data_IF_425420063183
#
_entry.id   IF_425420063183
#
_cell.length_a   1.000
_cell.length_b   1.000
_cell.length_c   1.000
_cell.angle_alpha   90.00
_cell.angle_beta   90.00
_cell.angle_gamma   90.00
#
_symmetry.space_group_name_H-M   'P 1'
#
loop_
_entity.id
_entity.type
_entity.pdbx_description
1 polymer ?
#
# COMPACT_ATOMS: atom_id res chain seq x y z
N UNK A 1 -23.42 -1.97 1.71
CA UNK A 1 -23.00 -1.35 0.63
C UNK A 1 -22.20 -2.52 0.11
N UNK A 2 -21.76 -2.54 -1.34
CA UNK A 2 -20.76 -3.14 -1.53
C UNK A 2 -19.47 -2.57 -1.88
N UNK A 3 -18.39 -2.43 -1.28
CA UNK A 3 -17.23 -1.87 -1.43
C UNK A 3 -16.40 -2.43 -2.77
N UNK A 4 -15.69 -1.43 -3.11
CA UNK A 4 -15.34 -1.44 -4.70
C UNK A 4 -13.71 -0.95 -4.90
N UNK A 5 -12.90 -1.11 -5.75
CA UNK A 5 -11.75 -0.42 -5.99
C UNK A 5 -11.69 0.40 -5.70
N UNK A 6 -11.11 1.80 -5.44
CA UNK A 6 -11.11 2.89 -5.18
C UNK A 6 -9.99 3.66 -5.73
N UNK A 7 -9.74 4.96 -6.35
CA UNK A 7 -8.90 6.02 -7.08
C UNK A 7 -7.83 6.25 -5.75
N UNK A 8 -6.71 5.80 -5.60
CA UNK A 8 -5.91 5.92 -4.58
C UNK A 8 -5.28 7.26 -4.47
N UNK A 9 -5.03 7.32 -3.40
CA UNK A 9 -3.90 8.82 -2.96
C UNK A 9 -2.37 8.37 -3.72
N UNK A 10 -2.09 9.39 -3.75
CA UNK A 10 -0.69 8.91 -4.54
C UNK A 10 0.75 10.11 -3.88
N UNK A 11 1.64 9.62 -3.28
CA UNK A 11 2.77 10.36 -3.06
C UNK A 11 3.24 12.03 -4.15
N UNK A 12 3.52 12.56 -3.64
CA UNK A 12 4.29 13.88 -4.78
C UNK A 12 5.63 14.00 -4.16
N UNK A 13 6.16 14.40 -5.14
CA UNK A 13 8.18 14.49 -5.25
C UNK A 13 8.37 15.60 -3.61
N UNK A 14 9.13 14.73 -3.11
CA UNK A 14 9.33 16.06 -1.89
C UNK A 14 10.46 17.20 -2.94
N UNK A 15 10.03 18.21 -3.20
CA UNK A 15 10.65 19.43 -3.48
C UNK A 15 12.36 20.24 -2.21
N UNK A 16 12.61 19.80 -0.92
CA UNK A 16 13.25 20.55 -0.25
C UNK A 16 12.35 21.24 0.80
N UNK A 17 10.85 21.60 0.19
CA UNK A 17 10.45 22.23 1.20
C UNK A 17 10.31 22.36 3.19
N UNK A 18 9.93 23.20 3.63
CA UNK A 18 10.02 22.83 5.05
C UNK A 18 8.67 22.13 5.26
N UNK A 19 9.00 20.86 6.60
CA UNK A 19 7.41 20.19 6.97
C UNK A 19 6.72 20.80 7.56
N UNK A 20 5.67 21.27 7.82
CA UNK A 20 5.16 21.34 9.29
C UNK A 20 4.60 20.28 9.98
N UNK A 21 4.38 20.23 11.35
CA UNK A 21 3.81 18.90 12.12
C UNK A 21 4.73 18.02 12.01
N UNK A 22 4.14 16.49 12.67
CA UNK A 22 5.00 15.61 12.73
C UNK A 22 4.63 14.54 11.66
N UNK A 23 5.78 13.95 11.04
CA UNK A 23 6.16 12.93 10.04
C UNK A 23 6.10 11.59 10.52
N UNK A 24 5.95 10.59 9.81
CA UNK A 24 6.71 9.23 9.78
C UNK A 24 7.41 9.05 8.58
N UNK A 25 8.16 7.95 8.27
CA UNK A 25 8.87 7.34 7.54
C UNK A 25 8.37 6.11 6.97
N UNK A 26 8.24 5.38 5.76
CA UNK A 26 8.09 3.90 5.34
C UNK A 26 9.53 3.78 4.47
N UNK A 27 10.07 2.37 4.35
CA UNK A 27 10.70 2.51 3.05
C UNK A 27 10.48 2.64 1.82
N UNK A 28 10.77 3.14 0.78
CA UNK A 28 10.07 3.14 -0.74
C UNK A 28 10.15 1.47 -0.58
N UNK A 29 9.09 0.78 -1.22
CA UNK A 29 8.96 -0.20 -1.74
C UNK A 29 9.17 0.46 -4.16
N UNK A 30 9.88 -0.59 -4.33
CA UNK A 30 9.67 -0.30 -5.94
C UNK A 30 8.80 -1.38 -6.62
N UNK A 31 7.74 -1.60 -6.56
CA UNK A 31 6.85 -2.47 -7.00
C UNK A 31 5.99 -2.12 -7.74
N UNK A 32 4.78 -2.85 -7.97
CA UNK A 32 3.79 -2.58 -8.50
C UNK A 32 2.55 -2.38 -7.46
N UNK A 33 2.06 -1.32 -7.19
CA UNK A 33 0.96 -0.23 -5.93
C UNK A 33 -0.34 -1.58 -6.49
N UNK A 34 -0.98 -2.02 -5.54
CA UNK A 34 -2.47 -2.73 -5.70
C UNK A 34 -2.90 -2.62 -4.73
N UNK A 35 -4.63 -2.50 -4.61
CA UNK A 35 -5.47 -2.94 -4.18
C UNK A 35 -5.82 -4.01 -4.11
N UNK A 36 -6.12 -4.37 -2.52
CA UNK A 36 -6.62 -5.75 -1.97
C UNK A 36 -8.06 -5.11 -1.42
N UNK A 37 -8.82 -5.98 -2.73
CA UNK A 37 -10.74 -5.84 -1.92
C UNK A 37 -11.20 -6.88 -1.57
N UNK A 38 -11.89 -7.66 0.11
CA UNK A 38 -12.49 -8.05 0.38
C UNK A 38 -13.30 -7.87 0.70
N UNK A 39 -14.29 -8.73 0.08
CA UNK A 39 -15.84 -8.83 -0.13
C UNK A 39 -16.70 -8.78 1.24
N UNK A 40 -17.80 -9.11 1.16
CA UNK A 40 -18.69 -9.45 2.28
C UNK A 40 -18.74 -11.29 1.98
N UNK A 41 -18.52 -11.61 0.82
CA UNK A 41 -19.09 -12.90 0.06
C UNK A 41 -17.97 -13.67 -0.09
N UNK A 42 -16.79 -13.38 0.81
CA UNK A 42 -15.74 -14.15 0.98
C UNK A 42 -15.08 -13.85 -0.50
N UNK A 43 -15.30 -12.94 -1.38
CA UNK A 43 -15.15 -13.22 -2.80
C UNK A 43 -13.52 -11.75 -2.38
N UNK A 44 -12.41 -11.98 -3.08
CA UNK A 44 -11.41 -11.34 -3.06
C UNK A 44 -11.45 -10.97 -4.57
N UNK A 45 -10.44 -9.81 -4.76
CA UNK A 45 -9.48 -9.28 -5.69
C UNK A 45 -8.52 -8.22 -5.60
N UNK A 46 -8.00 -8.19 -6.66
CA UNK A 46 -6.48 -7.35 -7.18
C UNK A 46 -6.80 -6.35 -7.61
N UNK A 47 -6.37 -5.63 -7.70
CA UNK A 47 -6.65 -4.45 -8.87
C UNK A 47 -5.16 -3.47 -8.53
N UNK A 48 -4.90 -3.31 -9.79
CA UNK A 48 -3.44 -2.61 -10.07
C UNK A 48 -4.10 -1.48 -9.87
N UNK A 49 -3.03 -0.17 -9.63
CA UNK A 49 -3.07 1.30 -9.26
C UNK A 49 -4.13 2.10 -10.62
N UNK A 50 -3.91 1.80 -11.79
CA UNK A 50 -4.84 2.58 -13.01
C UNK A 50 -5.99 1.99 -13.33
N UNK A 51 -7.08 2.14 -12.24
CA UNK A 51 -8.66 1.32 -12.48
C UNK A 51 -9.08 1.51 -14.10
N UNK A 52 -8.82 2.96 -15.02
CA UNK A 52 -9.40 3.23 -16.28
C UNK A 52 -8.64 2.27 -17.05
N UNK A 53 -7.72 1.53 -16.85
CA UNK A 53 -7.18 0.58 -18.00
C UNK A 53 -7.64 -0.88 -17.32
N UNK A 54 -8.25 -1.41 -16.73
CA UNK A 54 -9.19 -2.51 -16.65
C UNK A 54 -7.90 -3.30 -15.50
N UNK A 55 -7.30 -3.08 -14.46
CA UNK A 55 -5.81 -3.86 -14.06
C UNK A 55 -6.83 -4.43 -13.07
N UNK A 56 -7.54 -5.51 -13.12
CA UNK A 56 -8.20 -6.48 -12.74
C UNK A 56 -6.96 -7.30 -12.75
N UNK A 57 -6.80 -8.08 -12.24
CA UNK A 57 -5.57 -8.63 -11.55
C UNK A 57 -6.21 -10.10 -11.39
N UNK A 58 -7.22 -10.39 -10.49
CA UNK A 58 -7.98 -11.26 -9.73
C UNK A 58 -7.58 -12.71 -10.04
N UNK A 59 -7.79 -12.84 -11.33
CA UNK A 59 -7.51 -14.72 -11.86
C UNK A 59 -5.84 -14.60 -11.86
N UNK A 60 -5.36 -13.68 -12.29
CA UNK A 60 -3.38 -14.25 -12.28
C UNK A 60 -2.85 -14.13 -10.92
N UNK A 61 -3.34 -13.48 -9.60
CA UNK A 61 -3.23 -14.12 -8.39
C UNK A 61 -4.05 -14.53 -7.56
N UNK A 62 -5.29 -15.44 -8.28
CA UNK A 62 -5.83 -16.21 -7.65
C UNK A 62 -5.27 -16.89 -6.19
N UNK A 63 -4.30 -17.36 -6.52
CA UNK A 63 -3.36 -18.08 -5.51
C UNK A 63 -2.78 -17.31 -4.13
N UNK A 64 -3.16 -16.18 -4.13
CA UNK A 64 -2.91 -15.58 -3.09
C UNK A 64 -4.34 -15.19 -1.78
N UNK A 65 -5.08 -15.99 -2.60
CA UNK A 65 -6.33 -15.74 -1.84
C UNK A 65 -6.40 -16.45 -0.43
N UNK A 66 -5.74 -17.57 -0.59
CA UNK A 66 -5.81 -18.53 0.46
C UNK A 66 -4.90 -17.98 1.65
N UNK A 67 -3.78 -16.98 1.57
CA UNK A 67 -3.69 -16.33 2.88
C UNK A 67 -4.63 -15.19 3.27
N UNK A 68 -5.61 -14.70 2.87
CA UNK A 68 -6.54 -13.34 3.46
C UNK A 68 -8.11 -14.42 3.82
N UNK A 69 -8.40 -15.20 4.01
CA UNK A 69 -9.00 -15.94 4.19
C UNK A 69 -9.84 -15.59 6.00
N UNK A 70 -8.51 -14.81 6.39
CA UNK A 70 -8.87 -14.45 8.31
C UNK A 70 -8.89 -12.98 7.73
N UNK A 71 -8.74 -12.42 7.00
CA UNK A 71 -9.08 -10.57 7.14
C UNK A 71 -10.71 -10.52 6.84
N UNK A 72 -11.02 -9.53 7.66
CA UNK A 72 -12.74 -8.97 7.93
C UNK A 72 -12.77 -8.57 6.41
N UNK A 73 -14.47 -8.92 6.17
CA UNK A 73 -14.88 -8.66 5.10
C UNK A 73 -15.06 -7.35 4.97
N UNK A 74 -15.50 -6.39 3.70
CA UNK A 74 -15.44 -5.11 3.87
C UNK A 74 -14.51 -4.28 4.14
N UNK A 75 -12.91 -4.67 3.93
CA UNK A 75 -11.54 -4.25 3.99
C UNK A 75 -11.35 -3.92 2.05
N UNK A 76 -10.64 -2.95 2.39
CA UNK A 76 -9.39 -2.50 1.39
C UNK A 76 -7.89 -2.28 2.18
N UNK A 77 -6.81 -2.78 1.10
CA UNK A 77 -5.96 -2.47 1.70
C UNK A 77 -5.31 -1.75 0.36
N UNK A 78 -4.40 -1.20 0.90
CA UNK A 78 -3.29 -0.24 -0.10
C UNK A 78 -2.05 -0.99 -0.04
N UNK A 79 -1.74 -1.66 -0.76
CA UNK A 79 -0.18 -2.78 -0.93
C UNK A 79 0.64 -2.01 -2.24
N UNK A 80 1.87 -3.17 -2.14
CA UNK A 80 2.51 -2.83 -2.84
C UNK A 80 3.15 -4.56 -3.25
N UNK A 81 3.18 -5.16 -4.91
CA UNK A 81 3.21 -5.87 -5.45
C UNK A 81 4.61 -6.13 -5.38
N UNK A 82 5.23 -7.08 -5.12
CA UNK A 82 6.57 -7.00 -5.21
C UNK A 82 7.43 -8.77 -5.34
N UNK A 83 8.77 -9.08 -5.96
CA UNK A 83 8.75 -10.27 -6.65
C UNK A 83 10.21 -10.42 -5.71
N UNK A 84 10.69 -11.57 -5.59
CA UNK A 84 11.77 -11.54 -4.50
C UNK A 84 12.86 -11.66 -5.74
N UNK A 85 12.92 -11.82 -6.81
CA UNK A 85 13.41 -11.29 -7.92
C UNK A 85 13.71 -10.03 -7.96
N UNK A 86 13.12 -8.81 -7.78
CA UNK A 86 12.79 -7.26 -8.01
C UNK A 86 11.93 -6.77 -8.92
N UNK A 87 11.17 -5.63 -8.90
CA UNK A 87 10.41 -4.64 -9.66
C UNK A 87 10.16 -5.85 -11.44
N UNK A 88 11.21 -5.90 -11.84
CA UNK A 88 11.67 -6.58 -13.26
C UNK A 88 11.03 -8.00 -13.67
N UNK A 89 10.43 -8.85 -12.45
CA UNK A 89 10.33 -10.18 -12.23
C UNK A 89 9.18 -10.10 -11.72
N UNK A 90 8.02 -9.05 -11.33
CA UNK A 90 7.29 -9.02 -11.25
C UNK A 90 5.83 -9.87 -12.04
N UNK A 91 6.25 -9.43 -13.86
CA UNK A 91 5.54 -10.16 -14.84
C UNK A 91 5.51 -11.50 -14.45
N UNK A 92 6.52 -12.32 -13.84
CA UNK A 92 6.67 -13.75 -13.69
C UNK A 92 5.38 -14.16 -12.41
N UNK A 93 4.81 -13.35 -11.50
CA UNK A 93 4.31 -13.36 -10.63
C UNK A 93 2.64 -13.97 -11.44
N UNK A 94 2.61 -13.16 -12.30
CA UNK A 94 0.91 -13.85 -13.08
C UNK A 94 0.91 -15.13 -14.36
N UNK A 95 2.53 -15.87 -14.60
CA UNK A 95 2.33 -16.48 -15.13
C UNK A 95 2.14 -17.92 -14.65
N UNK A 96 1.74 -19.11 -15.31
CA UNK A 96 1.39 -20.41 -14.47
C UNK A 96 2.49 -20.80 -13.83
N UNK A 97 3.90 -20.76 -14.57
CA UNK A 97 5.08 -21.34 -13.68
C UNK A 97 5.89 -20.27 -13.60
N UNK A 98 5.22 -19.80 -12.38
CA UNK A 98 6.14 -18.67 -11.79
C UNK A 98 7.42 -18.79 -11.14
N UNK A 99 8.40 -17.93 -11.76
CA UNK A 99 10.12 -17.79 -11.49
C UNK A 99 10.42 -17.43 -10.02
N UNK A 100 9.35 -16.86 -9.61
CA UNK A 100 10.03 -15.79 -8.12
C UNK A 100 9.03 -16.03 -8.00
N UNK A 101 8.57 -16.32 -5.95
CA UNK A 101 7.72 -16.18 -5.29
C UNK A 101 7.16 -14.31 -5.22
N UNK A 102 6.13 -13.87 -4.72
CA UNK A 102 5.50 -12.65 -4.26
C UNK A 102 5.56 -11.68 -3.01
N UNK A 103 6.36 -10.68 -2.98
CA UNK A 103 5.76 -10.21 -1.57
C UNK A 103 4.82 -9.40 -1.73
N UNK A 104 4.12 -9.01 -0.98
CA UNK A 104 2.77 -8.26 -1.46
C UNK A 104 2.74 -7.08 0.62
N UNK A 105 3.70 -6.63 0.45
CA UNK A 105 3.80 -5.19 1.28
C UNK A 105 2.47 -4.40 1.76
N UNK A 106 1.96 -4.36 2.66
CA UNK A 106 0.80 -3.80 3.15
C UNK A 106 0.75 -2.27 4.23
N UNK A 107 0.32 -1.68 3.55
CA UNK A 107 1.00 0.10 4.11
C UNK A 107 -0.13 1.03 4.19
N UNK A 108 -1.61 0.63 3.76
CA UNK A 108 -2.30 1.43 4.47
C UNK A 108 -3.66 0.42 4.41
N UNK A 109 -4.87 1.21 4.88
CA UNK A 109 -6.42 0.53 5.17
C UNK A 109 -7.19 1.82 5.12
N UNK A 110 -7.73 1.62 3.87
CA UNK A 110 -8.38 2.14 3.50
C UNK A 110 -10.47 2.07 3.75
N UNK A 111 -10.60 0.53 3.90
CA UNK A 111 -11.89 0.03 4.87
C UNK A 111 -11.44 -0.90 5.31
N UNK A 112 -12.68 -0.84 6.75
CA UNK A 112 -12.35 -2.34 7.57
C UNK A 112 -14.14 -2.20 7.96
N UNK A 113 -14.76 -3.50 7.60
CA UNK A 113 -16.04 -3.69 8.29
C UNK A 113 -16.85 -2.75 7.21
N UNK A 114 -16.42 -2.49 6.18
CA UNK A 114 -17.48 -1.58 5.22
C UNK A 114 -17.30 -0.33 5.64
N UNK A 115 -16.49 -0.01 6.24
CA UNK A 115 -16.66 2.01 7.16
C UNK A 115 -15.45 2.22 6.50
N UNK A 116 -15.72 3.53 5.41
CA UNK A 116 -14.06 4.36 5.03
C UNK A 116 -13.78 4.66 6.01
N UNK A 117 -11.93 4.45 6.12
CA UNK A 117 -11.31 4.94 7.30
C UNK A 117 -10.51 5.74 6.86
N UNK A 118 -10.76 6.59 5.60
CA UNK A 118 -9.99 7.84 5.29
C UNK A 118 -9.85 9.00 5.75
N UNK A 119 -11.11 9.35 6.99
CA UNK A 119 -11.29 10.38 7.34
C UNK A 119 -10.50 9.95 8.84
N UNK A 120 -10.04 9.28 8.93
CA UNK A 120 -8.84 9.21 10.58
C UNK A 120 -7.78 9.43 10.00
N UNK A 121 -6.97 9.93 10.78
CA UNK A 121 -5.44 10.21 10.99
C UNK A 121 -4.96 9.04 10.31
N UNK A 122 -3.72 9.32 9.70
CA UNK A 122 -2.85 7.41 9.32
C UNK A 122 -2.72 7.25 10.26
N UNK A 123 -1.71 7.75 11.65
CA UNK A 123 -1.87 6.71 12.93
C UNK A 123 -2.45 6.15 13.02
N UNK A 124 -3.93 6.49 13.36
CA UNK A 124 -5.31 5.42 13.09
C UNK A 124 -5.29 4.56 12.78
N UNK A 125 -5.48 4.97 11.05
CA UNK A 125 -5.14 3.87 10.33
C UNK A 125 -3.91 2.89 10.60
N UNK A 126 -2.59 2.88 11.07
CA UNK A 126 -1.66 2.27 11.17
C UNK A 126 -2.09 1.65 12.80
N UNK A 127 -2.52 1.87 13.30
CA UNK A 127 -3.52 0.78 14.38
C UNK A 127 -4.12 0.10 14.06
N UNK A 128 -4.76 0.62 13.41
CA UNK A 128 -6.05 -0.34 12.76
C UNK A 128 -5.46 -1.48 12.39
N UNK A 129 -4.59 -1.23 11.05
CA UNK A 129 -3.75 -1.75 10.31
C UNK A 129 -3.10 -3.12 10.94
N UNK A 130 -2.35 -2.57 12.06
CA UNK A 130 -1.40 -3.67 12.89
C UNK A 130 -2.21 -4.56 13.44
N UNK A 131 -3.37 -4.44 13.94
CA UNK A 131 -4.34 -5.51 14.23
C UNK A 131 -4.70 -6.37 13.89
N UNK A 132 -4.39 -6.32 11.89
CA UNK A 132 -5.05 -7.90 11.11
C UNK A 132 -3.94 -8.41 11.12
N UNK A 133 -4.67 -9.77 11.35
CA UNK A 133 -3.49 -11.36 11.25
C UNK A 133 -2.77 -11.50 9.29
N UNK A 134 -2.19 -10.89 9.07
CA UNK A 134 -1.68 -10.76 8.04
C UNK A 134 -0.51 -12.31 8.23
N UNK A 135 -1.02 -12.88 7.18
CA UNK A 135 -0.09 -14.36 6.67
C UNK A 135 0.68 -13.84 5.48
N UNK A 136 2.45 -14.44 5.24
CA UNK A 136 3.13 -14.46 4.11
C UNK A 136 2.20 -14.83 2.86
N UNK A 137 2.29 -14.32 2.20
CA UNK A 137 3.61 -13.08 1.68
C UNK A 137 3.12 -12.20 1.86
N UNK A 138 2.37 -11.89 2.66
CA UNK A 138 1.98 -10.42 3.18
C UNK A 138 2.31 -9.67 3.99
N UNK A 139 2.89 -8.68 3.85
CA UNK A 139 3.92 -8.68 4.90
C UNK A 139 3.26 -6.95 5.52
N UNK A 140 3.57 -6.54 6.66
CA UNK A 140 3.28 -5.11 6.76
C UNK A 140 4.73 -4.23 6.77
N UNK A 141 4.61 -2.75 5.95
CA UNK A 141 5.30 -1.84 6.11
C UNK A 141 5.21 -1.14 7.31
N UNK A 142 6.23 -1.20 8.09
CA UNK A 142 6.53 -0.54 9.80
C UNK A 142 7.24 1.05 9.10
N UNK A 143 6.94 1.02 10.13
CA UNK A 143 7.31 2.83 9.54
C UNK A 143 8.08 3.52 11.20
N UNK A 144 8.73 4.49 11.21
CA UNK A 144 9.21 5.27 12.02
C UNK A 144 8.96 6.75 11.90
N UNK A 145 9.39 7.59 13.26
CA UNK A 145 8.92 8.98 13.24
C UNK A 145 10.08 9.61 12.37
N UNK A 146 9.75 10.34 11.60
CA UNK A 146 10.96 11.42 10.91
C UNK A 146 11.56 12.12 11.81
N UNK A 147 12.82 12.43 11.88
CA UNK A 147 13.71 12.99 12.70
C UNK A 147 14.21 13.74 11.95
N UNK A 148 15.02 13.89 10.74
CA UNK A 148 16.01 14.22 10.23
C UNK A 148 15.73 13.80 8.59
N UNK A 149 15.21 14.57 7.62
CA UNK A 149 14.68 13.90 6.35
C UNK A 149 16.31 13.01 5.75
N UNK A 150 17.59 13.23 5.34
CA UNK A 150 18.87 13.30 5.39
C UNK A 150 19.47 12.02 6.29
N UNK A 151 19.15 11.99 7.19
CA UNK A 151 19.96 11.10 8.20
C UNK A 151 18.99 9.81 7.78
N UNK A 152 17.83 10.14 7.96
CA UNK A 152 16.88 8.95 7.85
C UNK A 152 16.52 8.48 6.33
N UNK A 153 17.01 9.03 5.32
CA UNK A 153 16.63 8.78 4.30
C UNK A 153 17.92 8.05 3.97
N UNK A 154 19.24 8.56 4.50
CA UNK A 154 20.30 8.17 4.02
C UNK A 154 20.74 6.22 5.04
N UNK A 155 19.95 6.72 6.08
CA UNK A 155 19.88 5.34 6.88
C UNK A 155 18.85 4.46 6.19
N UNK A 156 17.81 4.37 6.10
CA UNK A 156 16.81 3.94 4.99
C UNK A 156 17.94 2.92 3.47
N UNK A 157 18.70 4.04 2.97
CA UNK A 157 18.90 3.31 1.33
C UNK A 157 20.40 2.69 2.21
N UNK A 158 21.41 2.78 3.44
CA UNK A 158 22.41 1.72 3.84
C UNK A 158 21.69 0.60 4.09
N UNK A 159 20.03 0.41 4.46
CA UNK A 159 19.58 -0.77 4.84
C UNK A 159 18.94 -1.84 3.17
N UNK A 160 19.23 -1.13 2.13
CA UNK A 160 18.68 -1.51 0.90
C UNK A 160 17.39 -0.80 0.57
N UNK A 161 16.75 0.20 0.71
CA UNK A 161 15.94 0.86 0.53
C UNK A 161 15.73 1.56 -0.67
N UNK A 162 15.31 1.75 -1.96
CA UNK A 162 15.31 2.44 -3.01
C UNK A 162 14.87 3.72 -2.74
N UNK A 163 14.59 4.70 -1.45
CA UNK A 163 14.69 5.55 -0.89
C UNK A 163 13.55 5.50 0.57
N UNK A 164 12.48 6.91 0.58
CA UNK A 164 11.59 6.95 1.44
C UNK A 164 10.40 7.13 1.17
N UNK A 165 9.04 6.94 1.40
CA UNK A 165 8.47 7.64 1.58
C UNK A 165 7.62 8.12 2.77
N UNK A 166 8.13 9.11 3.10
CA UNK A 166 7.07 10.21 4.19
C UNK A 166 5.70 11.10 4.58
N UNK A 167 5.41 10.57 5.63
CA UNK A 167 3.82 10.47 5.73
C UNK A 167 3.26 11.40 6.96
N UNK A 168 2.79 12.60 6.48
CA UNK A 168 2.19 13.40 7.61
C UNK A 168 1.42 12.32 8.95
N UNK A 169 1.69 12.43 9.96
CA UNK A 169 0.97 11.35 11.12
C UNK A 169 -0.67 11.56 11.21
N UNK A 170 -1.10 12.71 10.96
CA UNK A 170 -2.06 13.20 10.89
C UNK A 170 -3.38 13.09 9.86
N UNK A 171 -2.27 12.84 8.86
CA UNK A 171 -3.24 13.28 7.18
C UNK A 171 -4.51 11.96 7.19
N UNK A 172 -5.74 12.60 6.03
CA UNK A 172 -6.71 11.78 5.66
C UNK A 172 -5.88 11.10 4.61
N UNK A 173 -6.98 10.11 4.29
CA UNK A 173 -6.80 9.33 3.20
C UNK A 173 -7.47 9.64 2.46
N UNK A 174 -7.09 9.94 1.13
CA UNK A 174 -7.99 10.49 -0.38
C UNK A 174 -8.25 9.80 -1.55
N UNK A 175 -9.24 9.36 -1.27
CA UNK A 175 -10.22 8.82 -2.65
C UNK A 175 -10.53 9.62 -3.29
N UNK A 176 -9.83 9.37 -4.91
CA UNK A 176 -10.04 10.51 -6.08
C UNK A 176 -11.43 9.89 -6.85
N UNK A 177 -11.61 10.82 -7.05
CA UNK A 177 -13.26 11.02 -8.38
C UNK A 177 -13.01 9.84 -9.42
N UNK A 178 -12.07 10.57 -10.34
CA UNK A 178 -12.64 10.00 -11.96
C UNK A 178 -10.55 9.05 -11.87
N UNK A 179 -9.81 9.45 -11.09
CA UNK A 179 -8.62 8.89 -11.30
C UNK A 179 -7.62 8.75 -9.73
N UNK A 180 -6.37 9.05 -9.57
CA UNK A 180 -5.46 8.66 -8.72
C UNK A 180 -5.32 10.38 -8.21
N UNK A 181 -5.23 10.39 -7.18
CA UNK A 181 -5.07 12.03 -5.88
C UNK A 181 -3.76 12.29 -5.74
N UNK A 182 -3.04 12.91 -6.50
CA UNK A 182 -1.52 13.49 -5.39
C UNK A 182 -2.00 14.58 -3.92
N UNK A 183 -1.52 14.35 -3.33
CA UNK A 183 -1.75 15.10 -1.99
C UNK A 183 -0.81 15.47 -1.63
N UNK A 184 -0.21 16.34 -0.90
CA UNK A 184 0.74 17.72 -0.11
C UNK A 184 0.84 16.57 1.20
N UNK A 185 0.40 14.92 1.79
CA UNK A 185 0.48 14.35 3.02
C UNK A 185 1.59 13.64 2.53
N UNK A 186 1.44 13.02 2.07
CA UNK A 186 2.43 12.20 1.53
C UNK A 186 3.95 12.67 0.25
N UNK A 187 4.97 12.43 0.42
CA UNK A 187 6.13 12.87 0.03
C UNK A 187 6.88 11.28 -0.09
N UNK A 188 7.36 11.86 -1.78
CA UNK A 188 8.37 10.22 -2.08
C UNK A 188 9.89 11.05 -1.88
N UNK A 189 10.89 10.83 -1.68
CA UNK A 189 12.33 10.80 -2.00
C UNK A 189 13.47 9.17 -2.36
N UNK A 190 14.23 9.98 -2.80
CA UNK A 190 15.04 9.33 -3.57
C UNK A 190 16.62 9.09 -4.00
#
# INVERSE_FOLDING_TARGET
MIIAPVWLMQPIPYFGEELEGEWIFEPKIDGWRMEVVIHNTERIEFWGRRLEKKPDWTKKLEYLKNFLNQLPSGTILDTELYSTGGRRFIPSLFAKNRKKEPIVYVFDIIYKDNKFLGELPLIRRKEILSTLHLKEPFLLIEYQILRDIKRDFDSAVKRGAEGIIIKKIDSPYWVGRDGPIATHYWRKIK
#
